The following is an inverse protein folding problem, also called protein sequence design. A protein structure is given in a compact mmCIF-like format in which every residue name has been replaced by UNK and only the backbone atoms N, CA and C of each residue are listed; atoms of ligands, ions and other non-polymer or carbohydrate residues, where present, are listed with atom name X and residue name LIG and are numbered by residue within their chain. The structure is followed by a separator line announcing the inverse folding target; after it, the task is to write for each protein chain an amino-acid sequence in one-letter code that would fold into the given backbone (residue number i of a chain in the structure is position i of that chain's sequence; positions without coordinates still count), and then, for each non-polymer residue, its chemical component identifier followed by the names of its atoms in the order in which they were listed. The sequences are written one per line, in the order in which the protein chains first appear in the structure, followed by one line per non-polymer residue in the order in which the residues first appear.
data_IF_339314960827
#
_entry.id   IF_339314960827
#
_cell.length_a   1.000
_cell.length_b   1.000
_cell.length_c   1.000
_cell.angle_alpha   90.00
_cell.angle_beta   90.00
_cell.angle_gamma   90.00
#
_symmetry.space_group_name_H-M   'P 1'
#
loop_
_entity.id
_entity.type
_entity.pdbx_description
1 polymer ?
#
# COMPACT_ATOMS: atom_id res chain seq x y z
N UNK A 1 -9.86 6.85 -21.70
CA UNK A 1 -10.17 7.40 -20.25
C UNK A 1 -8.91 6.00 -19.07
N UNK A 2 -7.94 6.34 -18.64
CA UNK A 2 -7.28 5.55 -17.98
C UNK A 2 -8.05 5.49 -16.70
N UNK A 3 -8.54 4.23 -16.55
CA UNK A 3 -8.95 3.71 -15.32
C UNK A 3 -8.36 3.81 -14.16
N UNK A 4 -8.45 4.68 -12.87
CA UNK A 4 -7.46 4.64 -12.01
C UNK A 4 -8.10 3.37 -10.81
N UNK A 5 -6.92 2.28 -11.07
CA UNK A 5 -6.99 1.45 -9.87
C UNK A 5 -7.09 1.93 -8.65
N UNK A 6 -8.59 0.83 -7.65
CA UNK A 6 -8.80 1.32 -6.59
C UNK A 6 -7.83 1.31 -5.07
N UNK A 7 -7.86 1.91 -4.44
CA UNK A 7 -6.36 1.51 -3.27
C UNK A 7 -6.83 0.71 -2.35
N UNK A 8 -5.88 -0.32 -2.34
CA UNK A 8 -6.01 -0.70 -1.45
C UNK A 8 -5.49 -0.27 -0.25
N UNK A 9 -6.55 -0.75 1.15
CA UNK A 9 -6.56 -0.47 2.35
C UNK A 9 -5.73 -1.53 3.15
N UNK A 10 -4.47 -0.94 3.56
CA UNK A 10 -3.35 -1.51 4.01
C UNK A 10 -2.46 -0.81 5.10
N UNK A 11 -1.84 -1.84 5.94
CA UNK A 11 -1.45 -1.42 7.41
C UNK A 11 0.81 -1.40 6.61
N UNK A 12 1.08 -0.59 7.62
CA UNK A 12 2.58 -0.92 7.19
C UNK A 12 3.40 -1.77 7.31
N UNK A 13 2.76 -2.67 8.59
CA UNK A 13 3.52 -4.07 8.56
C UNK A 13 2.75 -4.98 7.33
N UNK A 14 1.93 -4.90 6.79
CA UNK A 14 1.23 -5.38 5.69
C UNK A 14 2.20 -5.27 4.31
N UNK A 15 2.15 -3.61 4.17
CA UNK A 15 3.63 -2.96 2.99
C UNK A 15 5.31 -3.68 3.35
N UNK A 16 5.68 -3.47 5.08
CA UNK A 16 6.67 -4.00 4.87
C UNK A 16 7.34 -5.96 4.58
N UNK A 17 5.96 -6.80 4.63
CA UNK A 17 6.08 -8.16 4.66
C UNK A 17 5.66 -8.32 2.74
N UNK A 18 5.55 -7.43 2.44
CA UNK A 18 4.87 -7.62 0.98
C UNK A 18 6.28 -7.47 0.24
N UNK A 19 7.10 -8.53 0.20
CA UNK A 19 8.26 -8.45 -0.82
C UNK A 19 8.27 -9.53 -2.89
N UNK A 20 6.92 -9.68 -2.45
CA UNK A 20 6.94 -10.57 -3.79
C UNK A 20 6.39 -9.62 -4.94
N UNK A 21 6.54 -9.35 -6.17
CA UNK A 21 5.76 -8.83 -7.37
C UNK A 21 6.16 -9.45 -8.41
N UNK A 22 4.52 -9.29 -8.94
CA UNK A 22 3.64 -9.69 -10.04
C UNK A 22 3.66 -8.71 -10.73
N UNK A 23 4.47 -9.15 -12.54
CA UNK A 23 4.38 -8.19 -13.75
C UNK A 23 3.15 -8.70 -14.36
N UNK A 24 2.51 -7.73 -14.18
CA UNK A 24 1.84 -7.61 -15.73
C UNK A 24 1.82 -7.65 -16.91
N UNK A 25 1.39 -8.25 -17.87
CA UNK A 25 1.21 -8.39 -18.99
C UNK A 25 1.14 -7.05 -20.10
N UNK A 26 1.33 -6.99 -21.22
CA UNK A 26 1.23 -5.89 -21.91
C UNK A 26 2.60 -5.38 -22.49
N UNK A 27 2.92 -4.42 -22.87
CA UNK A 27 3.53 -3.04 -23.79
C UNK A 27 4.59 -2.24 -22.37
N UNK A 28 3.54 -2.14 -21.91
CA UNK A 28 4.14 -1.84 -20.23
C UNK A 28 3.05 -2.17 -18.73
N UNK A 29 3.80 -3.31 -18.89
CA UNK A 29 3.73 -4.01 -17.06
C UNK A 29 3.43 -3.03 -16.29
N UNK A 30 2.66 -3.39 -16.02
CA UNK A 30 1.84 -2.53 -14.36
C UNK A 30 2.24 -3.61 -13.57
N UNK A 31 3.28 -3.59 -12.48
CA UNK A 31 3.51 -3.99 -11.33
C UNK A 31 3.05 -3.98 -10.08
N UNK A 32 2.19 -5.17 -9.94
CA UNK A 32 1.42 -5.79 -8.51
C UNK A 32 2.93 -5.88 -7.60
N UNK A 33 2.54 -5.62 -6.54
CA UNK A 33 3.31 -5.91 -5.01
C UNK A 33 2.07 -7.04 -4.10
N UNK A 34 2.40 -8.22 -4.23
CA UNK A 34 1.93 -9.10 -3.71
C UNK A 34 1.86 -8.86 -1.40
N UNK A 35 0.56 -9.22 -1.50
CA UNK A 35 0.59 -8.99 0.17
C UNK A 35 0.70 -10.70 0.90
N UNK A 36 0.97 -11.15 1.69
CA UNK A 36 0.73 -12.41 2.50
C UNK A 36 -0.47 -12.33 3.10
N UNK A 37 -1.34 -11.06 3.30
CA UNK A 37 -2.88 -10.72 3.85
C UNK A 37 -3.50 -10.62 2.78
N UNK A 38 -3.44 -11.33 1.48
CA UNK A 38 -4.25 -11.12 0.52
C UNK A 38 -4.69 -10.29 -0.38
N UNK A 39 -3.88 -9.07 -0.55
CA UNK A 39 -3.40 -7.78 -1.51
C UNK A 39 -2.78 -8.18 -2.17
N UNK A 40 -3.13 -7.65 -3.86
CA UNK A 40 -2.56 -7.22 -4.63
C UNK A 40 -2.37 -5.69 -5.39
N UNK A 41 -1.37 -5.24 -5.09
CA UNK A 41 -1.18 -3.83 -4.63
C UNK A 41 -0.48 -3.25 -6.16
N UNK A 42 -0.92 -2.11 -6.35
CA UNK A 42 -0.12 -1.13 -6.79
C UNK A 42 -0.10 0.47 -6.43
N UNK A 43 -1.68 0.14 -5.92
CA UNK A 43 -1.90 1.78 -5.25
C UNK A 43 -2.80 1.02 -4.01
N UNK A 44 -2.16 2.15 -3.18
CA UNK A 44 -2.57 1.97 -1.84
C UNK A 44 -3.34 2.99 -0.98
N UNK A 45 -4.01 3.16 0.35
CA UNK A 45 -4.59 3.93 1.14
C UNK A 45 -4.02 3.18 2.33
N UNK A 46 -3.21 4.33 3.38
CA UNK A 46 -2.75 3.99 4.91
C UNK A 46 -3.00 5.36 5.09
N UNK A 47 -3.51 4.93 6.66
CA UNK A 47 -3.74 6.05 7.78
C UNK A 47 -2.80 6.17 9.20
N UNK A 48 -2.36 7.09 9.54
CA UNK A 48 -1.43 7.19 10.54
C UNK A 48 -0.17 8.03 10.77
N UNK A 49 0.69 8.32 11.26
CA UNK A 49 1.65 9.97 11.58
C UNK A 49 2.85 10.39 10.39
N UNK A 50 2.69 11.31 10.12
CA UNK A 50 3.76 11.43 9.24
C UNK A 50 5.17 12.36 10.02
N UNK A 51 5.62 12.20 9.98
CA UNK A 51 7.00 13.06 10.36
C UNK A 51 7.48 14.34 9.70
N UNK A 52 8.33 14.87 9.65
CA UNK A 52 8.61 16.14 9.20
C UNK A 52 9.48 15.73 7.76
N UNK A 53 9.29 15.83 6.59
CA UNK A 53 10.62 15.60 5.74
C UNK A 53 11.58 15.86 5.48
N UNK A 54 12.04 15.31 4.97
CA UNK A 54 13.55 15.46 4.79
C UNK A 54 14.11 15.42 3.21
N UNK A 55 14.74 16.56 2.25
CA UNK A 55 15.26 16.62 0.83
C UNK A 55 15.88 15.45 0.66
N UNK A 56 15.94 14.85 -0.34
CA UNK A 56 16.72 13.93 -0.88
C UNK A 56 17.26 13.97 -2.22
N UNK A 57 18.79 13.65 -2.25
CA UNK A 57 19.37 14.32 -3.66
C UNK A 57 20.16 15.43 -3.56
N UNK A 58 20.53 15.88 -4.13
CA UNK A 58 21.53 16.88 -4.62
C UNK A 58 21.36 17.94 -4.98
N UNK A 59 20.05 18.28 -5.34
CA UNK A 59 19.08 19.19 -6.39
C UNK A 59 18.97 20.50 -5.05
N UNK A 60 19.22 21.82 -6.15
CA UNK A 60 18.76 22.71 -5.23
C UNK A 60 17.82 23.89 -6.30
N UNK A 61 16.67 24.00 -6.31
CA UNK A 61 16.38 23.41 -5.05
C UNK A 61 15.41 21.60 -4.88
N UNK A 62 15.46 21.52 -3.46
CA UNK A 62 14.72 20.23 -3.84
C UNK A 62 14.45 19.43 -4.68
N UNK A 63 14.15 18.34 -5.48
CA UNK A 63 13.07 18.38 -6.53
C UNK A 63 12.26 16.80 -5.85
N UNK A 64 13.08 16.04 -4.89
CA UNK A 64 12.48 15.15 -4.21
C UNK A 64 12.33 14.82 -2.58
N UNK A 65 11.09 14.99 -1.78
CA UNK A 65 10.94 14.75 -0.43
C UNK A 65 10.90 13.33 0.25
N UNK A 66 11.35 12.64 1.10
CA UNK A 66 11.05 11.56 2.36
C UNK A 66 10.28 11.99 3.21
N UNK A 67 9.53 11.36 3.92
CA UNK A 67 9.31 11.34 5.16
C UNK A 67 8.69 9.81 5.46
N UNK A 68 8.99 9.56 7.20
CA UNK A 68 8.63 8.47 7.75
C UNK A 68 7.09 8.36 7.86
N UNK A 69 6.66 7.57 7.20
CA UNK A 69 5.04 7.25 7.80
C UNK A 69 5.19 6.00 8.76
N UNK A 70 4.14 6.17 10.50
CA UNK A 70 4.17 5.16 11.05
C UNK A 70 2.45 5.15 11.36
N UNK A 71 2.55 4.10 11.50
CA UNK A 71 1.21 3.27 12.35
C UNK A 71 1.39 2.34 13.28
N UNK A 72 0.30 1.78 13.99
CA UNK A 72 0.65 0.96 15.52
C UNK A 72 1.09 -0.17 14.66
N UNK A 73 1.52 -0.51 13.77
CA UNK A 73 1.80 -1.78 13.02
C UNK A 73 3.15 -1.98 12.43
N UNK A 74 3.67 -0.42 12.20
CA UNK A 74 5.16 -0.41 11.85
C UNK A 74 5.30 0.90 11.59
N UNK A 75 6.59 0.74 9.97
CA UNK A 75 7.04 2.43 9.84
C UNK A 75 7.31 2.70 8.21
N UNK A 76 7.12 2.54 7.52
CA UNK A 76 7.72 2.88 6.03
C UNK A 76 7.58 4.48 5.12
N UNK A 77 8.90 4.57 4.71
CA UNK A 77 9.07 5.63 3.92
C UNK A 77 8.03 5.95 3.18
N UNK A 78 7.64 6.97 2.78
CA UNK A 78 6.26 7.94 1.94
C UNK A 78 7.37 8.90 1.62
N UNK A 79 7.19 8.90 0.27
CA UNK A 79 8.26 9.82 -1.12
C UNK A 79 7.45 10.87 -2.13
N UNK A 80 7.59 12.21 -2.18
CA UNK A 80 6.95 13.01 -3.24
C UNK A 80 7.88 13.74 -4.12
N UNK A 81 7.97 13.73 -4.90
CA UNK A 81 8.78 13.95 -6.40
C UNK A 81 7.98 15.15 -7.09
N UNK A 82 9.07 15.81 -8.21
CA UNK A 82 8.25 16.74 -9.47
C UNK A 82 7.33 15.89 -10.13
N UNK A 83 7.72 14.57 -10.09
CA UNK A 83 6.56 14.11 -11.03
C UNK A 83 4.78 14.02 -10.25
N UNK A 84 4.91 14.34 -9.08
CA UNK A 84 3.35 14.52 -7.88
C UNK A 84 3.66 16.11 -7.13
N UNK A 85 3.10 16.89 -8.02
CA UNK A 85 3.52 18.27 -7.18
C UNK A 85 2.60 18.98 -6.24
N UNK A 86 1.28 18.28 -6.70
CA UNK A 86 0.40 18.13 -5.50
C UNK A 86 0.76 18.15 -4.11
N UNK A 87 1.31 16.34 -4.11
CA UNK A 87 1.58 15.45 -2.76
C UNK A 87 3.17 16.08 -2.50
N UNK A 88 3.75 16.63 -2.86
CA UNK A 88 4.91 17.32 -2.78
C UNK A 88 4.90 18.63 -2.17
N UNK A 89 4.16 19.49 -2.44
CA UNK A 89 3.52 20.34 -1.67
C UNK A 89 2.95 20.29 -0.40
N UNK A 90 2.02 19.35 -0.44
CA UNK A 90 1.41 18.83 0.72
C UNK A 90 2.24 18.42 2.09
N UNK A 91 3.67 17.25 1.52
CA UNK A 91 3.89 16.58 2.26
C UNK A 91 5.22 17.86 2.85
N UNK A 92 6.01 19.04 2.18
CA UNK A 92 6.40 19.85 2.74
C UNK A 92 5.99 20.88 3.45
N UNK A 93 4.47 21.07 3.84
CA UNK A 93 4.05 21.57 4.93
C UNK A 93 4.00 21.14 6.29
N UNK A 94 4.30 20.20 6.34
CA UNK A 94 4.52 18.86 7.56
C UNK A 94 5.72 19.60 8.18
N UNK A 95 5.74 20.36 9.07
CA UNK A 95 6.66 20.85 9.98
C UNK A 95 7.15 19.85 11.32
N UNK A 96 5.91 19.02 11.57
CA UNK A 96 5.89 18.52 12.98
C UNK A 96 4.70 17.20 12.60
N UNK A 97 5.40 16.02 13.50
CA UNK A 97 4.64 14.74 13.58
C UNK A 97 3.05 15.08 13.57
N UNK A 98 2.58 14.72 12.51
CA UNK A 98 0.78 14.95 12.27
C UNK A 98 0.44 13.25 11.70
N UNK A 99 -1.11 13.45 12.12
CA UNK A 99 -1.91 12.33 11.45
C UNK A 99 -2.53 12.96 9.97
N UNK A 100 -2.34 11.64 9.63
CA UNK A 100 -2.34 11.28 7.42
C UNK A 100 -2.98 10.99 7.42
N UNK A 101 -4.03 11.15 6.15
CA UNK A 101 -4.29 9.86 5.12
C UNK A 101 -3.64 10.05 4.04
N UNK A 102 -3.27 8.81 3.47
CA UNK A 102 -2.65 8.97 2.12
C UNK A 102 -2.85 7.84 1.10
N UNK A 103 -3.17 8.36 0.03
CA UNK A 103 -2.83 7.21 -0.89
C UNK A 103 -2.05 7.88 -1.88
N UNK A 104 -0.60 6.86 -2.56
CA UNK A 104 0.14 6.40 -3.38
C UNK A 104 0.15 5.18 -3.88
N UNK A 105 1.26 4.92 -4.80
CA UNK A 105 1.80 3.95 -5.33
C UNK A 105 2.56 3.34 -4.98
N UNK A 106 2.81 1.72 -4.65
CA UNK A 106 3.99 0.91 -3.65
C UNK A 106 4.36 1.11 -4.64
N UNK A 107 5.91 0.93 -4.05
CA UNK A 107 7.40 0.76 -5.29
C UNK A 107 8.19 -0.01 -4.36
N UNK A 108 8.82 -0.92 -4.43
CA UNK A 108 9.35 -2.10 -4.10
C UNK A 108 10.88 -1.53 -5.02
N UNK A 109 11.77 -1.51 -4.40
CA UNK A 109 13.20 -1.19 -4.78
C UNK A 109 14.36 -2.33 -4.11
N UNK A 110 15.11 -3.28 -4.95
CA UNK A 110 16.11 -3.94 -4.28
C UNK A 110 17.27 -3.75 -4.43
N UNK A 111 17.89 -3.13 -3.15
CA UNK A 111 19.52 -2.16 -3.56
C UNK A 111 20.40 -3.61 -4.10
N UNK A 112 21.55 -3.14 -4.31
CA UNK A 112 22.81 -4.13 -5.15
C UNK A 112 23.46 -4.96 -3.36
N UNK A 113 22.97 -5.06 -2.45
CA UNK A 113 22.91 -5.64 -1.55
C UNK A 113 21.70 -7.09 -1.72
N UNK A 114 20.85 -7.01 -2.51
CA UNK A 114 19.49 -7.89 -2.58
C UNK A 114 18.57 -7.38 -1.57
N UNK A 115 18.48 -6.42 -0.72
CA UNK A 115 18.09 -6.04 0.36
C UNK A 115 16.76 -5.42 -0.13
N UNK A 116 15.46 -5.83 0.15
CA UNK A 116 14.05 -5.24 -0.29
C UNK A 116 13.93 -3.84 0.49
N UNK A 117 13.46 -2.76 -0.53
CA UNK A 117 13.44 -1.70 0.23
C UNK A 117 11.81 -1.33 -0.12
N UNK A 118 10.56 -1.04 0.53
CA UNK A 118 9.21 -0.61 0.06
C UNK A 118 9.17 0.94 0.28
N UNK A 119 8.71 1.56 -0.13
CA UNK A 119 7.99 3.05 -0.20
C UNK A 119 6.91 3.02 -0.70
N UNK A 120 5.70 4.42 -0.44
CA UNK A 120 4.79 4.42 -0.87
C UNK A 120 5.31 6.15 -1.22
N UNK A 121 4.57 6.02 -2.37
CA UNK A 121 4.60 7.38 -3.61
C UNK A 121 3.53 7.77 -3.49
N UNK A 122 3.45 9.16 -2.77
CA UNK A 122 2.07 9.95 -2.74
C UNK A 122 1.93 10.49 -3.48
N UNK A 123 0.67 10.28 -3.78
CA UNK A 123 -0.36 11.13 -5.14
C UNK A 123 -1.05 11.96 -4.60
N UNK A 124 -1.40 11.77 -3.01
CA UNK A 124 -2.80 12.66 -2.02
C UNK A 124 -1.84 12.39 -1.04
N UNK A 125 -2.19 13.68 0.12
CA UNK A 125 -1.26 13.51 1.39
C UNK A 125 -2.25 14.27 1.88
N UNK A 126 -3.41 14.07 3.19
CA UNK A 126 -3.99 15.15 3.42
C UNK A 126 -4.36 14.71 5.37
N UNK A 127 -3.38 15.87 5.86
CA UNK A 127 -3.91 16.15 7.33
C UNK A 127 -4.86 15.96 7.90
N UNK A 128 -4.94 15.18 9.03
CA UNK A 128 -6.48 14.98 9.17
C UNK A 128 -6.11 14.82 11.05
N UNK A 129 -7.78 15.09 11.53
CA UNK A 129 -7.54 15.37 13.31
C UNK A 129 -7.34 13.52 13.61
N UNK A 130 -6.76 13.39 14.35
CA UNK A 130 -6.68 11.92 15.40
C UNK A 130 -7.77 11.40 15.28
N UNK A 131 -8.82 11.18 15.19
CA UNK A 131 -10.20 11.08 15.55
C UNK A 131 -10.56 10.38 13.95
N UNK A 132 -10.58 11.40 13.07
CA UNK A 132 -10.40 10.65 11.41
C UNK A 132 -9.68 9.93 11.29
N UNK A 133 -8.04 10.14 11.57
CA UNK A 133 -6.94 8.72 11.49
C UNK A 133 -7.61 7.70 12.15
N UNK A 134 -7.94 7.59 13.39
CA UNK A 134 -8.30 6.27 14.16
C UNK A 134 -9.75 5.59 13.42
N UNK A 135 -10.15 6.46 12.80
CA UNK A 135 -11.71 6.30 12.15
C UNK A 135 -11.04 5.11 10.97
N UNK A 136 -10.30 6.22 10.03
CA UNK A 136 -9.58 5.36 9.04
C UNK A 136 -8.84 4.23 8.68
N UNK A 137 -8.02 4.23 10.13
CA UNK A 137 -7.50 2.98 10.32
C UNK A 137 -8.46 1.82 10.73
N UNK A 138 -9.13 2.00 11.84
CA UNK A 138 -10.08 1.19 11.96
C UNK A 138 -10.76 0.14 10.87
N UNK A 139 -10.55 1.55 10.14
CA UNK A 139 -11.39 1.01 8.37
C UNK A 139 -10.45 -0.45 7.78
N UNK A 140 -9.19 0.40 7.64
CA UNK A 140 -7.90 -0.40 6.86
C UNK A 140 -7.72 -1.70 7.93
N UNK A 141 -7.98 -2.08 9.53
CA UNK A 141 -7.70 -2.91 9.76
C UNK A 141 -9.09 -4.29 9.86
N UNK A 142 -9.85 -3.50 9.48
CA UNK A 142 -11.57 -4.33 9.30
C UNK A 142 -11.21 -5.17 7.80
N UNK A 143 -10.34 -4.68 6.69
CA UNK A 143 -10.42 -4.79 5.53
C UNK A 143 -9.33 -5.62 5.04
N UNK A 144 -8.24 -5.93 6.37
CA UNK A 144 -6.78 -6.94 6.82
C UNK A 144 -7.64 -8.35 7.27
N UNK A 145 -8.57 -7.49 8.06
CA UNK A 145 -9.13 -9.07 8.77
C UNK A 145 -9.70 -9.95 7.52
N UNK A 146 -10.87 -9.02 7.26
CA UNK A 146 -11.73 -10.02 5.53
C UNK A 146 -10.99 -10.08 4.84
N UNK A 147 -9.79 -9.87 4.64
CA UNK A 147 -8.71 -10.93 3.65
C UNK A 147 -8.57 -11.80 3.96
N UNK A 148 -8.32 -11.81 5.07
CA UNK A 148 -7.50 -12.73 6.26
C UNK A 148 -8.09 -13.95 5.73
N UNK A 149 -9.70 -13.79 6.45
CA UNK A 149 -10.76 -14.64 6.37
C UNK A 149 -10.86 -15.37 5.04
N UNK A 150 -10.98 -14.66 3.64
CA UNK A 150 -11.22 -14.87 2.52
C UNK A 150 -9.63 -16.31 2.33
N UNK A 151 -9.02 -15.57 2.78
CA UNK A 151 -7.57 -16.35 2.19
C UNK A 151 -7.32 -17.61 2.69
N UNK A 152 -7.98 -17.63 4.17
CA UNK A 152 -7.54 -18.90 5.25
C UNK A 152 -9.34 -19.73 4.76
N UNK A 153 -10.07 -19.02 3.59
CA UNK A 153 -11.41 -20.20 3.15
C UNK A 153 -10.49 -20.98 2.18
N UNK A 154 -9.85 -20.20 1.03
CA UNK A 154 -9.60 -21.05 0.01
C UNK A 154 -8.36 -21.64 0.22
N UNK A 155 -7.58 -21.24 1.50
CA UNK A 155 -6.48 -22.40 1.84
C UNK A 155 -7.11 -23.43 2.17
N UNK A 156 -8.17 -23.93 3.14
CA UNK A 156 -8.53 -25.14 3.79
C UNK A 156 -9.78 -25.72 2.14
N UNK A 157 -10.77 -24.78 1.65
CA UNK A 157 -10.78 -25.27 0.47
C UNK A 157 -10.41 -24.85 -0.62
N UNK A 158 -9.58 -25.92 -1.10
CA UNK A 158 -8.80 -25.84 -2.56
C UNK A 158 -9.14 -25.55 -3.57
N UNK A 159 -10.68 -26.07 -3.68
CA UNK A 159 -11.54 -26.96 -4.59
C UNK A 159 -12.63 -25.68 -4.51
N UNK A 160 -12.77 -25.09 -4.05
CA UNK A 160 -14.01 -23.78 -3.86
C UNK A 160 -13.79 -22.88 -5.11
N UNK A 161 -15.29 -22.34 -5.49
CA UNK A 161 -15.28 -21.97 -6.99
C UNK A 161 -14.79 -20.47 -6.91
N UNK A 162 -14.61 -19.63 -7.24
CA UNK A 162 -14.83 -18.37 -7.52
C UNK A 162 -16.26 -17.71 -7.52
N UNK A 163 -17.24 -18.47 -8.11
CA UNK A 163 -18.31 -17.88 -8.28
C UNK A 163 -18.78 -18.25 -6.69
N UNK A 164 -18.65 -19.06 -6.34
CA UNK A 164 -18.95 -19.54 -4.67
C UNK A 164 -18.42 -18.85 -3.63
N UNK A 165 -17.54 -18.04 -4.06
CA UNK A 165 -16.57 -17.10 -2.96
C UNK A 165 -16.93 -15.72 -3.35
N UNK A 166 -17.69 -15.14 -5.03
CA UNK A 166 -18.52 -14.53 -4.87
C UNK A 166 -19.79 -14.14 -4.47
N UNK A 167 -20.54 -15.39 -4.72
CA UNK A 167 -22.13 -15.20 -3.95
C UNK A 167 -21.88 -15.30 -2.26
N UNK A 168 -20.43 -15.53 -1.76
CA UNK A 168 -20.36 -15.44 -0.21
C UNK A 168 -20.52 -14.20 -0.39
N UNK A 169 -20.24 -12.62 -0.75
CA UNK A 169 -19.75 -11.54 -0.59
C UNK A 169 -18.38 -10.93 -0.83
N UNK A 170 -17.21 -12.46 -1.29
CA UNK A 170 -16.16 -11.77 -1.64
C UNK A 170 -15.97 -10.88 -3.27
N UNK A 171 -15.34 -9.70 -2.68
CA UNK A 171 -14.87 -8.77 -3.93
C UNK A 171 -13.76 -9.73 -5.13
N UNK A 172 -14.29 -9.70 -6.56
CA UNK A 172 -13.44 -10.41 -6.97
C UNK A 172 -12.19 -10.32 -7.41
N UNK A 173 -11.83 -8.71 -6.80
CA UNK A 173 -10.01 -8.46 -7.11
C UNK A 173 -9.66 -9.38 -5.63
N UNK A 174 -10.07 -9.71 -4.74
CA UNK A 174 -9.85 -10.21 -3.75
C UNK A 174 -9.50 -11.80 -4.02
N UNK A 175 -10.29 -12.22 -4.43
CA UNK A 175 -10.51 -13.47 -4.79
C UNK A 175 -9.12 -13.60 -5.62
N UNK A 176 -9.13 -13.31 -6.69
CA UNK A 176 -7.43 -13.43 -7.66
C UNK A 176 -6.58 -13.07 -6.80
N UNK A 177 -6.10 -12.19 -5.77
CA UNK A 177 -5.65 -11.56 -4.71
C UNK A 177 -4.88 -12.77 -3.85
N UNK A 178 -5.92 -13.39 -3.26
CA UNK A 178 -6.02 -14.58 -2.22
C UNK A 178 -5.42 -15.71 -3.23
N UNK A 179 -5.76 -15.88 -3.83
CA UNK A 179 -5.31 -17.23 -4.60
C UNK A 179 -3.71 -16.88 -5.25
N UNK A 180 -3.24 -15.54 -5.58
CA UNK A 180 -1.96 -15.30 -6.01
C UNK A 180 -1.14 -15.00 -4.63
N UNK A 181 -1.45 -14.64 -3.62
CA UNK A 181 -0.91 -14.72 -2.37
C UNK A 181 -0.69 -16.36 -1.85
N UNK A 182 -1.65 -17.26 -1.84
CA UNK A 182 -1.19 -18.63 -0.97
C UNK A 182 -0.29 -19.29 -2.29
N UNK A 183 -0.56 -18.70 -3.94
CA UNK A 183 0.86 -19.65 -4.93
C UNK A 183 2.06 -19.28 -4.31
N UNK A 184 2.39 -18.08 -3.87
CA UNK A 184 3.80 -17.39 -3.64
C UNK A 184 4.01 -17.49 -2.28
N UNK A 185 3.14 -17.21 -1.07
CA UNK A 185 3.49 -17.63 0.77
C UNK A 185 3.11 -18.54 0.60
N UNK A 186 3.61 -20.12 0.43
CA UNK A 186 2.87 -21.28 0.51
C UNK A 186 2.99 -21.27 2.37
N UNK A 187 2.04 -21.80 3.32
CA UNK A 187 1.98 -21.73 4.69
C UNK A 187 2.77 -23.42 4.64
#
# INVERSE_FOLDING_TARGET
MSYRELAWRVTARELESSLEEEKGEGERPVAHLLSPFGARMNRVLIAGTLSPPEPVGRDDPPTFWRSRFTDPTGSIPVTAGGFQPRAMAQLRTIAVPRPSVIVGKVHLYRGRDSVAYISVRAETIRAVAEAEERAVLADIVRHSLDRLDLLERVEKEPGVSDDTLAAAGAPGPWIVAARAALHRYPT
#
